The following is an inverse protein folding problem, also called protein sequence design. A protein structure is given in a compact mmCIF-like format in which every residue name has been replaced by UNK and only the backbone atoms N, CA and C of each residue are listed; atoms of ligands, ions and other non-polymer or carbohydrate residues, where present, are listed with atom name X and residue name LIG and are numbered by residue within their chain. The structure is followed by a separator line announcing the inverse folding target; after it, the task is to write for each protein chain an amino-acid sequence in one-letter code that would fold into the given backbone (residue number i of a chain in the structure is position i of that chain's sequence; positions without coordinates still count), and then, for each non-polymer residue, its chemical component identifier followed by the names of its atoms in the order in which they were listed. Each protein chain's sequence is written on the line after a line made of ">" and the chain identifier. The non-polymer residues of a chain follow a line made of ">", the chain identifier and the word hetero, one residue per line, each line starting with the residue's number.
data_IF_869669367383
#
_entry.id   IF_869669367383
#
_cell.length_a   1.000
_cell.length_b   1.000
_cell.length_c   1.000
_cell.angle_alpha   90.00
_cell.angle_beta   90.00
_cell.angle_gamma   90.00
#
_symmetry.space_group_name_H-M   'P 1'
#
loop_
_entity.id
_entity.type
_entity.pdbx_description
1 polymer ?
#
# COMPACT_ATOMS: atom_id res chain seq x y z
N UNK A 1 -0.40 15.01 -16.01
CA UNK A 1 0.19 13.92 -15.84
C UNK A 1 -0.53 13.31 -14.51
N UNK A 2 -1.48 12.52 -14.14
CA UNK A 2 -0.54 11.28 -12.74
C UNK A 2 -1.86 10.17 -12.80
N UNK A 3 -2.18 9.65 -13.49
CA UNK A 3 -2.90 8.50 -13.31
C UNK A 3 -2.14 6.96 -13.22
N UNK A 4 -0.92 7.56 -12.78
CA UNK A 4 0.46 5.76 -12.64
C UNK A 4 0.46 6.13 -14.06
N UNK A 5 1.68 6.31 -14.68
CA UNK A 5 2.79 5.94 -15.31
C UNK A 5 3.26 4.77 -14.33
N UNK A 6 2.44 3.33 -15.19
CA UNK A 6 2.85 2.03 -15.28
C UNK A 6 3.48 1.37 -14.08
N UNK A 7 3.00 0.51 -13.67
CA UNK A 7 3.13 -0.80 -13.31
C UNK A 7 4.22 -1.76 -12.53
N UNK A 8 5.15 -0.76 -12.21
CA UNK A 8 6.34 -1.36 -11.21
C UNK A 8 6.83 -0.22 -10.34
N UNK A 9 6.42 0.80 -10.09
CA UNK A 9 6.40 2.33 -8.76
C UNK A 9 6.39 1.12 -7.56
N UNK A 10 7.74 1.32 -6.80
CA UNK A 10 8.09 0.78 -5.79
C UNK A 10 7.85 1.72 -4.87
N UNK A 11 6.53 1.89 -3.83
CA UNK A 11 5.66 2.99 -2.88
C UNK A 11 6.72 2.63 -1.84
N UNK A 12 6.79 3.59 -1.34
CA UNK A 12 7.24 3.62 0.07
C UNK A 12 5.70 3.66 1.16
N UNK A 13 6.17 3.24 2.24
CA UNK A 13 5.37 2.95 3.23
C UNK A 13 4.59 4.07 3.17
N UNK A 14 5.18 5.35 3.62
CA UNK A 14 4.47 6.87 3.77
C UNK A 14 3.73 6.92 2.78
N UNK A 15 4.13 6.69 1.67
CA UNK A 15 3.41 7.17 0.15
C UNK A 15 2.36 6.21 0.41
N UNK A 16 2.38 4.94 0.56
CA UNK A 16 1.03 4.11 0.53
C UNK A 16 -0.04 4.45 1.92
N UNK A 17 0.33 4.82 2.53
CA UNK A 17 -0.07 5.58 3.66
C UNK A 17 -1.22 6.59 3.88
N UNK A 18 -0.38 7.57 3.24
CA UNK A 18 -0.86 8.66 2.57
C UNK A 18 -1.95 8.40 1.58
N UNK A 19 -1.91 7.84 0.54
CA UNK A 19 -2.80 7.46 -0.52
C UNK A 19 -3.74 6.38 0.25
N UNK A 20 -4.19 5.60 1.11
CA UNK A 20 -5.19 5.10 1.83
C UNK A 20 -5.44 6.27 2.56
N UNK A 21 -4.98 7.31 2.95
CA UNK A 21 -5.70 8.12 3.95
C UNK A 21 -6.47 9.28 3.68
N UNK A 22 -6.08 9.67 1.40
CA UNK A 22 -7.06 10.10 0.66
C UNK A 22 -8.38 9.34 0.54
N UNK A 23 -8.04 7.64 0.36
CA UNK A 23 -9.32 6.86 0.04
C UNK A 23 -10.05 6.61 1.12
N UNK A 24 -9.79 7.41 2.76
CA UNK A 24 -10.35 7.15 3.78
C UNK A 24 -10.26 5.58 4.38
N UNK A 25 -9.55 5.31 3.99
CA UNK A 25 -8.86 3.80 4.60
C UNK A 25 -7.47 3.89 5.42
N UNK A 26 -7.10 3.50 6.89
CA UNK A 26 -6.64 3.49 8.06
C UNK A 26 -5.50 2.51 7.67
N UNK A 27 -4.15 2.74 6.78
CA UNK A 27 -3.39 1.89 6.71
C UNK A 27 -2.31 1.42 7.61
N UNK A 28 -1.46 0.53 8.08
CA UNK A 28 -0.62 0.34 8.57
C UNK A 28 0.58 -0.51 8.41
N UNK A 29 1.66 -0.27 8.72
CA UNK A 29 2.57 -1.53 8.80
C UNK A 29 2.75 -2.35 10.02
N UNK A 30 2.56 -3.62 9.63
CA UNK A 30 3.04 -4.39 10.49
C UNK A 30 3.94 -4.88 11.42
N UNK A 31 4.46 -4.57 11.94
CA UNK A 31 5.91 -4.80 12.66
C UNK A 31 6.28 -5.98 12.42
N UNK A 32 5.33 -7.16 12.45
CA UNK A 32 5.71 -8.54 12.60
C UNK A 32 6.45 -9.08 10.73
N UNK A 33 5.66 -8.57 10.22
CA UNK A 33 6.26 -8.83 8.63
C UNK A 33 6.17 -7.96 7.74
N UNK A 34 6.46 -6.63 8.21
CA UNK A 34 6.78 -5.31 7.85
C UNK A 34 5.64 -5.16 6.76
N UNK A 35 3.72 -6.01 6.56
CA UNK A 35 2.60 -6.10 5.91
C UNK A 35 2.26 -4.72 5.97
N UNK A 36 1.81 -4.27 5.05
CA UNK A 36 0.69 -2.93 4.90
C UNK A 36 -0.42 -3.47 5.57
N UNK A 37 -1.21 -3.13 6.31
CA UNK A 37 -2.61 -3.98 6.85
C UNK A 37 -3.55 -2.41 6.83
N UNK A 38 -4.60 -2.70 6.67
CA UNK A 38 -5.70 -2.11 6.78
C UNK A 38 -6.33 -2.43 8.23
N UNK A 39 -6.03 -1.12 9.39
CA UNK A 39 -6.99 -1.86 10.42
C UNK A 39 -8.14 -1.31 10.86
N UNK A 40 -9.00 -1.35 9.86
CA UNK A 40 -10.39 -0.95 9.92
C UNK A 40 -10.84 -2.11 9.46
N UNK A 41 -10.09 -2.95 8.53
CA UNK A 41 -10.97 -3.83 8.02
C UNK A 41 -10.05 -5.68 8.90
N UNK A 42 -8.87 -5.13 9.26
CA UNK A 42 -7.82 -6.67 9.36
C UNK A 42 -7.04 -7.06 8.17
N UNK A 43 -7.29 -6.74 6.84
CA UNK A 43 -6.90 -7.51 5.46
C UNK A 43 -5.43 -6.96 4.98
N UNK A 44 -4.88 -7.12 4.98
CA UNK A 44 -3.54 -7.03 3.93
C UNK A 44 -3.57 -6.49 3.02
N UNK A 45 -3.36 -5.44 2.50
CA UNK A 45 -3.14 -4.30 1.80
C UNK A 45 -2.22 -5.24 0.54
N UNK A 46 -0.97 -4.97 1.03
CA UNK A 46 0.41 -5.19 0.66
C UNK A 46 1.64 -5.71 1.50
N UNK A 47 2.43 -6.91 0.67
CA UNK A 47 3.33 -7.40 1.06
C UNK A 47 4.49 -6.29 0.93
N UNK A 48 5.78 -6.46 1.77
CA UNK A 48 6.85 -5.17 1.25
C UNK A 48 7.97 -6.49 0.73
N UNK A 49 8.61 -5.73 -0.64
CA UNK A 49 9.67 -6.52 -0.83
C UNK A 49 10.95 -6.60 -0.33
N UNK A 50 12.22 -6.73 -0.43
CA UNK A 50 13.18 -7.19 -0.18
C UNK A 50 13.93 -5.91 0.61
N UNK A 51 13.50 -5.00 -0.28
CA UNK A 51 13.82 -3.56 -0.25
C UNK A 51 12.61 -2.55 0.67
N UNK A 52 11.85 -3.38 1.07
CA UNK A 52 11.22 -2.44 2.63
C UNK A 52 9.08 -1.91 1.58
N UNK A 53 10.00 -1.55 -0.02
CA UNK A 53 8.60 -1.07 -0.49
C UNK A 53 7.70 -2.36 -1.04
N UNK A 54 6.41 -1.13 -1.50
CA UNK A 54 5.21 -1.84 -1.28
C UNK A 54 4.98 -2.02 -3.16
N UNK A 55 4.08 -2.73 -3.55
CA UNK A 55 3.92 -3.05 -5.00
C UNK A 55 2.75 -1.87 -5.07
N UNK A 56 3.11 -0.76 -5.90
CA UNK A 56 1.57 -0.10 -6.07
C UNK A 56 0.20 -1.12 -6.59
N UNK A 57 0.67 -2.39 -7.24
CA UNK A 57 -0.52 -3.03 -7.75
C UNK A 57 -1.14 -4.06 -6.93
N UNK A 58 -0.07 -4.30 -5.74
CA UNK A 58 -0.91 -4.61 -4.71
C UNK A 58 -2.34 -3.87 -4.25
N UNK A 59 -1.41 -2.60 -3.36
CA UNK A 59 -2.43 -1.59 -3.34
C UNK A 59 -3.30 -0.83 -3.79
N UNK A 60 -3.44 -0.61 -5.26
CA UNK A 60 -4.75 -0.29 -6.13
C UNK A 60 -5.22 -1.48 -6.71
N UNK A 61 -4.81 -3.06 -6.46
CA UNK A 61 -6.25 -3.95 -6.62
C UNK A 61 -6.33 -4.36 -5.12
N UNK A 62 -6.63 -4.24 -4.15
CA UNK A 62 -6.92 -3.72 -3.07
C UNK A 62 -8.14 -2.74 -2.71
N UNK A 63 -7.50 -1.38 -3.37
CA UNK A 63 -8.61 -0.29 -3.42
C UNK A 63 -9.44 -0.31 -4.32
N UNK A 64 -9.45 -1.26 -5.23
CA UNK A 64 -10.64 -2.21 -6.52
C UNK A 64 -10.32 -1.10 -7.57
N UNK A 65 -9.17 -0.39 -8.25
CA UNK A 65 -9.22 -0.32 -9.52
C UNK A 65 -8.28 -1.18 -10.77
#
# INVERSE_FOLDING_TARGET
>A
MRYWEAFEAQVTPEEAIEECRIHQIEAIVRESDSALVDVTTGEVIAHPDKYADYCGADILGYLGY
#
